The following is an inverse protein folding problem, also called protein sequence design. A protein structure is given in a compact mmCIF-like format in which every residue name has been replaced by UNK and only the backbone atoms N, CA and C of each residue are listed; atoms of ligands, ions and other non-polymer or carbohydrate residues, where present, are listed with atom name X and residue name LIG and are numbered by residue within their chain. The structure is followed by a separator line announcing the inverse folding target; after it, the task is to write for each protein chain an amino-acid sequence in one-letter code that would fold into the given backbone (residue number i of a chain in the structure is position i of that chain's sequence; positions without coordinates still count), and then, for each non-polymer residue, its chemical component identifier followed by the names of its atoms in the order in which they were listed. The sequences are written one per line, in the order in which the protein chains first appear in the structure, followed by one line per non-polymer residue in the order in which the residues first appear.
data_IF_913434843423
#
_entry.id   IF_913434843423
#
_cell.length_a   1.000
_cell.length_b   1.000
_cell.length_c   1.000
_cell.angle_alpha   90.00
_cell.angle_beta   90.00
_cell.angle_gamma   90.00
#
_symmetry.space_group_name_H-M   'P 1'
#
loop_
_entity.id
_entity.type
_entity.pdbx_description
1 polymer ?
#
# COMPACT_ATOMS: atom_id res chain seq x y z
N UNK A 1 5.25 -6.74 8.04
CA UNK A 1 4.78 -6.57 6.91
C UNK A 1 5.27 -6.74 5.73
N UNK A 2 4.71 -7.35 4.38
CA UNK A 2 5.90 -7.07 3.46
C UNK A 2 4.69 -7.23 2.25
N UNK A 3 4.97 -6.12 1.40
CA UNK A 3 3.78 -6.05 0.25
C UNK A 3 4.46 -6.39 -0.95
N UNK A 4 3.59 -6.80 -1.94
CA UNK A 4 4.38 -6.59 -3.48
C UNK A 4 3.62 -5.17 -3.83
N UNK A 5 4.69 -4.83 -4.79
CA UNK A 5 4.66 -3.20 -5.84
C UNK A 5 3.07 -3.20 -6.09
N UNK A 6 2.91 -4.39 -6.46
CA UNK A 6 1.74 -3.93 -7.24
C UNK A 6 0.72 -4.50 -5.69
N UNK A 7 0.44 -5.18 -4.85
CA UNK A 7 -0.17 -4.79 -3.98
C UNK A 7 -0.44 -3.43 -3.21
N UNK A 8 0.63 -3.01 -2.64
CA UNK A 8 1.15 -1.73 -2.44
C UNK A 8 -0.19 -0.09 -3.57
N UNK A 9 0.14 -0.49 -4.62
CA UNK A 9 -0.38 0.16 -6.04
C UNK A 9 -2.11 0.00 -5.76
N UNK A 10 -2.44 -1.13 -5.53
CA UNK A 10 -3.81 -1.90 -5.80
C UNK A 10 -4.34 -1.24 -4.65
N UNK A 11 -3.43 -1.17 -3.07
CA UNK A 11 -3.80 -0.29 -1.89
C UNK A 11 -4.21 1.41 -1.96
N UNK A 12 -2.94 1.93 -2.98
CA UNK A 12 -3.40 2.90 -2.81
C UNK A 12 -4.83 3.19 -4.11
N UNK A 13 -4.97 2.92 -4.86
CA UNK A 13 -6.07 2.89 -5.97
C UNK A 13 -7.42 2.90 -4.88
N UNK A 14 -7.58 1.63 -3.83
CA UNK A 14 -8.72 1.39 -3.44
C UNK A 14 -8.62 2.49 -2.37
N UNK A 15 -7.78 3.22 -1.88
CA UNK A 15 -7.91 5.23 -1.02
C UNK A 15 -7.93 5.84 -2.03
N UNK A 16 -8.10 5.79 -2.66
CA UNK A 16 -8.78 6.95 -3.85
C UNK A 16 -7.38 7.58 -4.14
N UNK A 17 -6.04 7.33 -3.99
CA UNK A 17 -4.78 7.71 -3.78
C UNK A 17 -4.62 7.86 -5.13
N UNK A 18 -4.77 7.79 -6.26
CA UNK A 18 -4.46 7.69 -7.48
C UNK A 18 -3.66 8.35 -7.64
N UNK A 19 -3.23 9.73 -7.68
CA UNK A 19 -2.16 10.74 -7.64
C UNK A 19 -0.81 10.29 -7.55
N UNK A 20 -0.85 8.61 -6.47
CA UNK A 20 0.25 8.31 -5.76
C UNK A 20 0.89 6.96 -6.30
N UNK A 21 0.19 6.77 -6.83
CA UNK A 21 0.36 5.08 -7.72
C UNK A 21 1.40 5.04 -8.75
N UNK A 22 1.57 6.32 -9.36
CA UNK A 22 2.92 6.35 -10.32
C UNK A 22 4.16 6.69 -9.55
N UNK A 23 3.89 7.61 -8.77
CA UNK A 23 5.64 8.13 -7.50
C UNK A 23 5.74 6.73 -7.43
N UNK A 24 4.61 5.90 -6.81
CA UNK A 24 5.33 4.78 -5.47
C UNK A 24 5.73 3.89 -6.71
N UNK A 25 4.96 3.25 -8.11
CA UNK A 25 5.74 2.60 -8.88
C UNK A 25 7.03 2.73 -9.20
N UNK A 26 7.12 4.32 -9.40
CA UNK A 26 8.99 4.41 -9.86
C UNK A 26 9.83 4.47 -8.46
N UNK A 27 9.57 4.81 -7.29
CA UNK A 27 11.03 4.54 -6.40
C UNK A 27 10.42 3.57 -5.56
N UNK A 28 9.52 3.49 -5.50
CA UNK A 28 9.37 1.77 -4.42
C UNK A 28 10.17 0.47 -5.62
N UNK A 29 10.60 -0.41 -4.62
CA UNK A 29 11.57 -1.72 -4.94
C UNK A 29 10.15 -2.94 -5.07
N UNK A 30 10.22 -3.86 -6.18
CA UNK A 30 9.37 -4.83 -6.35
C UNK A 30 8.56 -5.34 -5.24
N UNK A 31 9.70 -5.27 -3.98
CA UNK A 31 9.00 -6.43 -2.88
C UNK A 31 9.42 -4.95 -1.57
N UNK A 32 8.03 -4.07 -1.18
CA UNK A 32 7.86 -3.21 -0.04
C UNK A 32 7.63 -4.27 1.18
N UNK A 33 8.53 -3.84 2.15
CA UNK A 33 8.68 -4.10 3.84
C UNK A 33 8.26 -3.24 4.64
N UNK A 34 7.44 -3.23 5.38
CA UNK A 34 6.55 -1.95 6.56
C UNK A 34 8.16 -1.46 7.31
N UNK A 35 8.93 -2.75 7.52
CA UNK A 35 9.92 -2.19 8.59
C UNK A 35 11.32 -1.88 7.79
N UNK A 36 11.49 -1.89 6.25
CA UNK A 36 12.99 -1.95 5.85
C UNK A 36 12.87 -0.01 5.15
N UNK A 37 11.69 -0.36 4.80
CA UNK A 37 11.08 0.93 3.28
C UNK A 37 10.24 1.89 4.44
N UNK A 38 9.33 1.80 5.64
CA UNK A 38 9.03 2.60 5.96
C UNK A 38 8.99 4.41 6.28
N UNK A 39 10.87 4.65 5.87
CA UNK A 39 11.45 5.60 5.82
C UNK A 39 10.43 6.41 4.32
N UNK A 40 10.90 5.58 3.24
CA UNK A 40 10.77 5.78 1.83
C UNK A 40 9.08 5.93 1.93
N UNK A 41 8.67 5.02 2.44
CA UNK A 41 6.97 5.01 2.17
C UNK A 41 6.45 6.40 3.14
N UNK A 42 6.73 7.09 4.08
CA UNK A 42 6.94 8.12 4.65
C UNK A 42 6.97 9.34 3.65
N UNK A 43 8.33 9.38 2.94
CA UNK A 43 8.87 10.54 2.04
C UNK A 43 7.52 10.76 0.62
N UNK A 44 7.00 9.42 0.39
CA UNK A 44 6.15 9.38 -0.40
C UNK A 44 4.59 9.27 0.11
N UNK A 45 4.34 10.00 1.39
CA UNK A 45 3.02 10.96 2.32
C UNK A 45 2.36 9.41 2.21
N UNK A 46 3.12 7.69 2.52
CA UNK A 46 2.09 6.64 2.78
C UNK A 46 2.68 5.91 3.94
N UNK A 47 1.68 5.77 4.52
CA UNK A 47 0.93 5.20 5.60
C UNK A 47 0.41 3.69 5.42
N UNK A 48 0.88 2.83 5.94
CA UNK A 48 0.57 1.45 5.31
C UNK A 48 -0.67 1.33 6.67
N UNK A 49 -0.36 1.71 7.95
CA UNK A 49 -1.09 1.79 8.81
C UNK A 49 -2.33 2.12 8.39
N UNK A 50 -2.83 3.53 7.76
CA UNK A 50 -3.59 4.48 7.03
C UNK A 50 -4.42 3.42 6.21
N UNK A 51 -3.60 3.00 4.99
CA UNK A 51 -3.98 2.19 3.91
C UNK A 51 -4.89 0.93 4.21
N UNK A 52 -4.65 -0.03 5.44
CA UNK A 52 -4.84 -1.22 5.87
C UNK A 52 -6.15 -0.87 6.72
N UNK A 53 -6.32 0.60 6.67
CA UNK A 53 -7.30 0.99 8.10
C UNK A 53 -8.45 0.36 7.76
N UNK A 54 -9.42 0.24 8.17
CA UNK A 54 -10.83 -0.53 7.28
C UNK A 54 -11.50 1.21 6.82
N UNK A 55 -11.58 1.21 5.78
CA UNK A 55 -12.10 2.26 5.41
C UNK A 55 -13.74 2.09 5.42
N UNK A 56 -14.74 1.24 6.06
CA UNK A 56 -15.68 1.39 6.48
C UNK A 56 -16.09 0.14 5.02
N UNK A 57 -15.42 0.41 3.82
CA UNK A 57 -15.34 -0.38 2.71
C UNK A 57 -15.20 -1.82 2.80
N UNK A 58 -15.36 -2.56 1.40
CA UNK A 58 -14.82 -4.12 1.89
C UNK A 58 -13.06 -4.31 1.95
N UNK A 59 -13.54 -4.57 3.34
CA UNK A 59 -11.54 -4.64 3.50
C UNK A 59 -10.82 -5.74 2.67
N UNK A 60 -9.80 -5.16 2.50
CA UNK A 60 -8.07 -6.01 1.76
C UNK A 60 -8.26 -7.33 2.25
N UNK A 61 -8.40 -6.93 4.06
CA UNK A 61 -7.90 -8.37 4.75
C UNK A 61 -9.28 -9.46 4.34
N UNK A 62 -10.26 -9.07 3.65
CA UNK A 62 -11.59 -10.29 3.47
C UNK A 62 -10.80 -10.64 1.87
N UNK A 63 -10.03 -9.84 1.09
CA UNK A 63 -9.81 -10.36 -0.32
C UNK A 63 -8.80 -11.27 -0.08
N UNK A 64 -7.63 -10.95 0.45
CA UNK A 64 -6.03 -11.25 0.42
C UNK A 64 -5.94 -12.63 1.33
N UNK A 65 -7.52 -12.51 2.30
CA UNK A 65 -7.47 -13.91 3.06
C UNK A 65 -8.54 -14.96 2.82
N UNK A 66 -8.64 -14.92 1.53
CA UNK A 66 -9.46 -16.07 1.24
C UNK A 66 -8.92 -17.20 0.75
N UNK A 67 -8.78 -18.60 1.19
CA UNK A 67 -7.97 -19.58 0.34
C UNK A 67 -8.65 -20.26 -0.49
#
# INVERSE_FOLDING_TARGET
MRFSQDELVTLLRLAGRHDEVDPARLALPDQVGSSRHGELLAELGLDLHELLRPTGGPNLSDRLGNP
#
